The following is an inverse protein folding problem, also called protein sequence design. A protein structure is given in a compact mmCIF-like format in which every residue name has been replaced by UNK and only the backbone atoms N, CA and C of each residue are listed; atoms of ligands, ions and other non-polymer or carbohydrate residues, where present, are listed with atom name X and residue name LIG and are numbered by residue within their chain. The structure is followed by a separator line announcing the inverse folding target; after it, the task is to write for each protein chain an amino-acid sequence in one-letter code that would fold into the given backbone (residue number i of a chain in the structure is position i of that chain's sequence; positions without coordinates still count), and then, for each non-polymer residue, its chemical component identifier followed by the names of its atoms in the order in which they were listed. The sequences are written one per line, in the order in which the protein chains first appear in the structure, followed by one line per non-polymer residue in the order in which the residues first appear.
data_IF_932339520694
#
_entry.id   IF_932339520694
#
_cell.length_a   1.000
_cell.length_b   1.000
_cell.length_c   1.000
_cell.angle_alpha   90.00
_cell.angle_beta   90.00
_cell.angle_gamma   90.00
#
_symmetry.space_group_name_H-M   'P 1'
#
loop_
_entity.id
_entity.type
_entity.pdbx_description
1 polymer ?
#
# COMPACT_ATOMS: atom_id res chain seq x y z
N UNK A 1 -21.72 -4.26 5.44
CA UNK A 1 -20.19 -2.80 5.98
C UNK A 1 -19.38 -4.57 5.75
N UNK A 2 -18.02 -4.15 4.65
CA UNK A 2 -16.77 -4.71 4.57
C UNK A 2 -16.23 -5.15 5.55
N UNK A 3 -15.95 -6.13 5.77
CA UNK A 3 -14.81 -6.51 6.88
C UNK A 3 -13.39 -5.94 6.48
N UNK A 4 -12.77 -4.98 7.42
CA UNK A 4 -11.53 -4.25 7.13
C UNK A 4 -10.71 -5.06 6.54
N UNK A 5 -10.45 -6.41 6.83
CA UNK A 5 -9.45 -6.89 6.69
C UNK A 5 -9.43 -7.85 5.35
N UNK A 6 -11.15 -8.15 4.60
CA UNK A 6 -11.16 -8.58 3.80
C UNK A 6 -11.16 -7.33 2.50
N UNK A 7 -11.21 -6.14 2.65
CA UNK A 7 -11.12 -4.96 2.14
C UNK A 7 -9.85 -4.64 2.13
N UNK A 8 -8.17 -4.90 2.91
CA UNK A 8 -7.33 -4.84 2.62
C UNK A 8 -6.29 -5.96 1.71
N UNK A 9 -7.14 -7.15 1.86
CA UNK A 9 -6.94 -8.39 1.11
C UNK A 9 -7.49 -7.81 -0.23
N UNK A 10 -8.48 -7.27 -0.53
CA UNK A 10 -8.67 -6.98 -1.99
C UNK A 10 -7.85 -5.66 -2.76
N UNK A 11 -7.47 -4.45 -1.90
CA UNK A 11 -6.59 -3.69 -2.43
C UNK A 11 -4.96 -3.68 -2.21
N UNK A 12 -4.51 -4.74 -2.07
CA UNK A 12 -3.68 -5.25 -2.14
C UNK A 12 -3.47 -6.24 -3.49
N UNK A 13 -4.80 -6.94 -3.87
CA UNK A 13 -4.56 -7.63 -5.18
C UNK A 13 -4.30 -6.42 -6.28
N UNK A 14 -5.50 -5.59 -5.75
CA UNK A 14 -5.34 -3.81 -6.80
C UNK A 14 -3.84 -3.72 -6.95
N UNK A 15 -3.34 -3.34 -5.88
CA UNK A 15 -1.98 -2.94 -5.72
C UNK A 15 -0.93 -3.62 -6.78
N UNK A 16 -1.05 -4.94 -6.61
CA UNK A 16 0.16 -5.78 -7.53
C UNK A 16 -0.03 -5.43 -8.54
N UNK A 17 -1.50 -5.58 -9.20
CA UNK A 17 -2.05 -5.35 -10.53
C UNK A 17 -1.23 -4.23 -11.37
N UNK A 18 -1.40 -2.83 -10.35
CA UNK A 18 -0.75 -1.63 -10.90
C UNK A 18 0.73 -1.50 -10.66
N UNK A 19 1.24 -2.04 -9.95
CA UNK A 19 2.70 -2.50 -10.03
C UNK A 19 3.06 -3.22 -11.22
N UNK A 20 2.71 -3.97 -11.30
CA UNK A 20 2.83 -4.96 -12.62
C UNK A 20 2.67 -4.42 -14.14
N UNK A 21 1.87 -3.41 -13.76
CA UNK A 21 1.13 -3.02 -14.99
C UNK A 21 2.00 -1.71 -15.62
N UNK A 22 2.31 -1.36 -14.47
CA UNK A 22 3.44 0.06 -14.62
C UNK A 22 4.77 -0.28 -14.70
N UNK A 23 5.06 -1.23 -14.54
CA UNK A 23 6.65 -1.84 -14.21
C UNK A 23 7.27 -1.27 -13.10
N UNK A 24 6.43 -0.99 -12.12
CA UNK A 24 6.90 -0.38 -10.51
C UNK A 24 7.45 -1.20 -9.91
N UNK A 25 6.99 -2.50 -9.42
CA UNK A 25 7.97 -3.40 -8.87
C UNK A 25 9.53 -3.23 -8.59
N UNK A 26 10.19 -2.39 -9.52
CA UNK A 26 11.34 -2.37 -9.34
C UNK A 26 11.69 -1.13 -8.43
N UNK A 27 11.08 -0.54 -8.59
CA UNK A 27 10.97 0.87 -7.53
C UNK A 27 10.60 0.72 -5.66
N UNK A 28 10.51 -0.36 -5.99
CA UNK A 28 10.32 -1.11 -4.35
C UNK A 28 11.26 -1.91 -3.95
N UNK A 29 11.96 -1.54 -2.39
CA UNK A 29 12.93 -2.48 -1.95
C UNK A 29 12.74 -3.92 -2.12
N UNK A 30 13.79 -4.80 -1.77
CA UNK A 30 13.83 -5.71 -2.23
C UNK A 30 12.73 -6.96 -1.22
N UNK A 31 13.59 -6.19 -0.13
CA UNK A 31 12.08 -6.87 1.11
C UNK A 31 11.76 -5.80 1.88
N UNK A 32 10.56 -5.73 1.90
CA UNK A 32 10.07 -4.15 2.86
C UNK A 32 8.44 -4.80 3.33
N UNK A 33 7.88 -4.10 4.46
CA UNK A 33 6.73 -3.81 5.11
C UNK A 33 5.55 -3.14 4.37
N UNK A 34 4.37 -4.05 3.68
CA UNK A 34 3.61 -3.01 2.59
C UNK A 34 2.34 -2.63 3.83
N UNK A 35 2.18 -1.23 3.94
CA UNK A 35 1.11 -1.06 4.76
C UNK A 35 0.36 -0.21 3.75
N UNK A 36 -1.17 -0.58 3.67
CA UNK A 36 -2.11 0.26 2.72
C UNK A 36 -2.97 0.99 3.48
N UNK A 37 -3.46 2.17 3.06
CA UNK A 37 -3.81 3.49 3.31
C UNK A 37 -4.75 3.96 2.40
N UNK A 38 -5.90 3.49 2.40
CA UNK A 38 -6.98 4.01 1.65
C UNK A 38 -7.86 5.45 2.55
N UNK A 39 -7.57 6.32 2.17
CA UNK A 39 -7.58 7.69 2.34
C UNK A 39 -9.32 8.27 2.64
N UNK A 40 -9.96 7.52 2.17
CA UNK A 40 -11.72 7.52 1.78
C UNK A 40 -12.16 6.52 2.67
N UNK A 41 -11.29 5.71 3.57
CA UNK A 41 -11.85 4.29 4.31
C UNK A 41 -11.18 4.50 5.67
N UNK A 42 -11.29 5.23 6.74
CA UNK A 42 -10.66 5.68 7.78
C UNK A 42 -10.34 4.68 8.54
N UNK A 43 -11.69 3.53 8.71
CA UNK A 43 -11.57 2.76 9.54
C UNK A 43 -10.51 1.34 9.14
N UNK A 44 -10.74 1.10 7.54
CA UNK A 44 -9.58 0.14 7.28
C UNK A 44 -8.08 0.63 6.97
N UNK A 45 -7.53 1.67 6.96
CA UNK A 45 -6.87 2.63 7.59
C UNK A 45 -6.00 2.25 8.82
N UNK A 46 -6.81 2.48 9.38
CA UNK A 46 -7.00 2.12 11.01
C UNK A 46 -6.33 0.81 11.25
N UNK A 47 -6.97 0.15 10.71
CA UNK A 47 -6.61 -1.15 10.58
C UNK A 47 -5.40 -1.89 10.59
N UNK A 48 -5.14 -1.43 8.84
CA UNK A 48 -3.89 -1.67 8.33
C UNK A 48 -2.09 -0.75 9.40
N UNK A 49 -2.93 0.39 9.91
CA UNK A 49 -2.00 0.88 10.49
C UNK A 49 -1.52 0.08 12.00
N UNK A 50 -2.32 -0.31 12.61
CA UNK A 50 -2.46 -0.97 13.69
C UNK A 50 -1.90 -2.17 13.27
N UNK A 51 -1.88 -2.97 12.76
CA UNK A 51 -1.00 -4.67 12.27
C UNK A 51 0.41 -3.99 12.01
N UNK A 52 0.73 -2.90 11.23
CA UNK A 52 1.69 -2.76 10.67
C UNK A 52 3.08 -2.29 12.06
N UNK A 53 1.73 -1.85 13.04
CA UNK A 53 3.00 -1.72 14.59
C UNK A 53 2.65 -2.34 15.46
N UNK A 54 2.02 -3.64 15.61
CA UNK A 54 2.01 -4.55 16.55
C UNK A 54 2.54 -5.88 15.70
N UNK A 55 2.68 -6.09 14.73
CA UNK A 55 3.62 -7.11 13.69
C UNK A 55 5.19 -7.08 14.14
N UNK A 56 5.90 -8.14 14.71
CA UNK A 56 7.24 -7.63 15.01
C UNK A 56 8.07 -7.78 13.53
N UNK A 57 9.09 -6.95 13.89
CA UNK A 57 9.87 -6.64 12.36
C UNK A 57 11.71 -6.94 12.50
N UNK A 58 11.57 -7.65 13.37
CA UNK A 58 13.11 -8.01 13.87
C UNK A 58 14.23 -7.63 13.08
N UNK A 59 13.82 -7.90 11.07
CA UNK A 59 14.49 -8.12 10.32
C UNK A 59 15.13 -6.11 10.00
N UNK A 60 13.86 -5.46 10.42
CA UNK A 60 14.33 -3.89 10.24
C UNK A 60 14.01 -3.49 8.74
N UNK A 61 13.03 -4.37 8.36
CA UNK A 61 12.28 -3.90 6.92
C UNK A 61 12.13 -2.78 7.03
N UNK A 62 12.22 -1.78 5.87
CA UNK A 62 11.53 -0.59 5.31
C UNK A 62 10.21 -0.59 5.69
N UNK A 63 9.18 -0.03 5.91
CA UNK A 63 8.18 0.00 5.83
C UNK A 63 7.58 0.97 3.93
N UNK A 64 6.79 0.42 3.33
CA UNK A 64 6.29 0.91 1.72
C UNK A 64 4.79 1.57 2.02
N UNK A 65 4.34 2.66 2.45
CA UNK A 65 3.00 3.07 2.16
C UNK A 65 2.68 3.02 0.93
N UNK A 66 1.01 2.15 0.81
CA UNK A 66 0.63 2.51 -0.74
C UNK A 66 -0.55 3.55 0.08
N UNK A 67 -0.51 4.53 -0.53
CA UNK A 67 -1.91 5.42 -0.42
C UNK A 67 -3.10 5.52 -1.47
N UNK A 68 -4.01 5.12 -0.92
CA UNK A 68 -5.58 4.52 -1.97
C UNK A 68 -6.44 6.03 -1.70
N UNK A 69 -7.19 6.16 -2.92
CA UNK A 69 -7.98 7.02 -2.96
C UNK A 69 -9.40 5.97 -3.99
N UNK A 70 -10.59 6.29 -3.44
CA UNK A 70 -11.40 5.53 -3.85
C UNK A 70 -10.95 4.34 -4.67
N UNK A 71 -10.33 3.26 -3.71
CA UNK A 71 -10.26 1.90 -3.74
C UNK A 71 -9.00 2.18 -5.30
N UNK A 72 -8.13 3.33 -5.67
CA UNK A 72 -7.10 2.92 -6.35
C UNK A 72 -6.14 3.41 -5.58
N UNK A 73 -4.96 2.71 -6.33
CA UNK A 73 -3.40 3.42 -5.87
C UNK A 73 -3.42 4.72 -6.69
N UNK A 74 -3.00 5.83 -5.69
CA UNK A 74 -2.33 6.90 -5.97
C UNK A 74 -1.03 7.22 -5.90
N UNK A 75 0.08 6.23 -5.18
CA UNK A 75 1.13 6.66 -4.99
C UNK A 75 1.49 5.64 -3.75
N UNK A 76 2.75 5.47 -4.06
CA UNK A 76 3.98 4.78 -3.39
C UNK A 76 4.78 5.59 -2.15
N UNK A 77 4.84 5.79 -0.51
CA UNK A 77 5.58 6.21 0.08
C UNK A 77 6.78 4.95 0.63
N UNK A 78 8.16 5.64 0.39
CA UNK A 78 9.49 5.07 0.44
C UNK A 78 10.33 5.99 1.06
N UNK A 79 10.90 5.58 2.13
CA UNK A 79 12.16 5.86 2.48
C UNK A 79 12.95 7.10 1.54
N UNK A 80 12.50 8.25 1.90
CA UNK A 80 13.58 9.77 1.07
C UNK A 80 12.49 9.63 -0.21
N UNK A 81 11.90 8.57 -0.68
CA UNK A 81 11.28 8.26 -2.05
C UNK A 81 9.90 8.54 -2.04
N UNK A 82 9.00 9.31 -3.17
CA UNK A 82 7.66 8.66 -3.61
C UNK A 82 7.94 8.45 -5.03
N UNK A 83 6.61 7.40 -5.32
CA UNK A 83 6.62 7.03 -6.64
C UNK A 83 4.86 7.17 -6.92
N UNK A 84 4.69 8.06 -7.85
CA UNK A 84 3.36 8.24 -8.73
C UNK A 84 2.37 6.42 -9.02
N UNK A 85 1.59 5.91 -8.60
CA UNK A 85 1.04 5.13 -9.24
C UNK A 85 -0.33 4.90 -10.21
N UNK A 86 -1.00 6.16 -10.07
CA UNK A 86 -1.59 6.75 -11.26
C UNK A 86 -1.49 6.69 -12.24
N UNK A 87 -2.29 6.26 -13.09
CA UNK A 87 -2.26 6.35 -14.93
C UNK A 87 -1.88 7.98 -15.08
N UNK A 88 -0.72 8.43 -15.70
CA UNK A 88 -1.06 9.14 -16.39
C UNK A 88 -2.42 10.39 -16.95
N UNK A 89 -3.09 10.80 -16.36
CA UNK A 89 -4.49 11.29 -16.95
C UNK A 89 -3.99 11.54 -18.42
N UNK A 90 -4.80 10.67 -19.20
CA UNK A 90 -4.23 11.07 -21.03
C UNK A 90 -5.90 12.49 -20.54
#
# INVERSE_FOLDING_TARGET
MVNPAERLAELDGVLMQYLLEADLLRELPPTYRLVLLPLDEPEVAAQALAWAMEAPNPEGWPSVYALFLQGRPIRLLLLGKEVEVAPRAA
#
